data_IF_801613079592
#
_entry.id   IF_801613079592
#
_cell.length_a   1.000
_cell.length_b   1.000
_cell.length_c   1.000
_cell.angle_alpha   90.00
_cell.angle_beta   90.00
_cell.angle_gamma   90.00
#
_symmetry.space_group_name_H-M   'P 1'
#
loop_
_entity.id
_entity.type
_entity.pdbx_description
1 polymer ?
#
# COMPACT_ATOMS: atom_id res chain seq x y z
N UNK A 1 13.14 -11.77 -8.02
CA UNK A 1 12.21 -11.03 -6.77
C UNK A 1 12.11 -9.34 -7.70
N UNK A 2 10.30 -8.98 -7.72
CA UNK A 2 10.48 -7.96 -8.23
C UNK A 2 9.91 -7.01 -7.00
N UNK A 3 9.92 -6.07 -6.68
CA UNK A 3 9.42 -4.93 -5.38
C UNK A 3 8.93 -4.41 -6.74
N UNK A 4 7.76 -3.89 -5.92
CA UNK A 4 6.83 -2.47 -6.46
C UNK A 4 6.57 -1.71 -5.50
N UNK A 5 7.19 -0.15 -5.44
CA UNK A 5 6.47 0.41 -4.25
C UNK A 5 5.54 1.55 -4.85
N UNK A 6 4.58 1.85 -4.64
CA UNK A 6 3.18 2.13 -4.67
C UNK A 6 2.64 3.55 -3.58
N UNK A 7 2.95 4.22 -4.22
CA UNK A 7 2.20 5.65 -3.32
C UNK A 7 2.35 7.01 -3.44
N UNK A 8 2.44 7.79 -2.31
CA UNK A 8 2.32 9.21 -2.12
C UNK A 8 3.23 10.01 -1.66
N UNK A 9 3.73 10.74 -1.41
CA UNK A 9 4.84 11.53 -0.17
C UNK A 9 4.39 13.11 -0.24
N UNK A 10 5.20 13.24 0.44
CA UNK A 10 5.19 14.80 0.38
C UNK A 10 5.78 15.72 -0.26
N UNK A 11 6.64 14.73 -1.48
CA UNK A 11 7.17 15.68 -2.84
C UNK A 11 6.68 15.74 -3.67
N UNK A 12 5.34 15.00 -4.07
CA UNK A 12 4.74 14.42 -5.04
C UNK A 12 3.52 14.80 -4.83
N UNK A 13 2.94 15.32 -3.70
CA UNK A 13 1.36 15.19 -3.72
C UNK A 13 1.29 16.09 -2.14
N UNK A 14 0.37 16.91 -2.21
CA UNK A 14 -0.33 18.61 -0.94
C UNK A 14 -0.71 17.36 0.22
N UNK A 15 -0.99 17.53 1.24
CA UNK A 15 -1.29 16.99 2.48
C UNK A 15 -2.75 16.45 2.32
N UNK A 16 -3.32 17.65 1.63
CA UNK A 16 -5.04 17.11 1.29
C UNK A 16 -5.49 16.11 0.46
N UNK A 17 -4.21 16.03 0.11
CA UNK A 17 -4.17 14.31 -1.47
C UNK A 17 -4.16 13.44 -0.09
N UNK A 18 -2.99 13.47 0.59
CA UNK A 18 -2.74 12.23 1.27
C UNK A 18 -3.02 12.13 2.41
N UNK A 19 -3.98 13.10 3.35
CA UNK A 19 -4.87 12.50 3.73
C UNK A 19 -6.25 11.79 3.75
N UNK A 20 -6.24 11.37 2.17
CA UNK A 20 -7.87 10.92 1.73
C UNK A 20 -7.08 9.16 1.66
N UNK A 21 -5.95 9.09 1.76
CA UNK A 21 -5.13 7.36 1.30
C UNK A 21 -4.27 6.89 2.44
N UNK A 22 -4.31 7.93 3.72
CA UNK A 22 -3.74 7.40 4.73
C UNK A 22 -4.79 6.05 5.65
N UNK A 23 -3.77 5.83 5.89
CA UNK A 23 -4.34 4.06 6.81
C UNK A 23 -4.38 4.03 8.16
N UNK A 24 -5.14 3.97 9.21
CA UNK A 24 -5.13 3.43 10.34
C UNK A 24 -4.67 2.77 10.16
N UNK A 25 -4.50 1.70 12.14
CA UNK A 25 -3.29 0.96 12.86
C UNK A 25 -4.39 -0.20 12.09
N UNK A 26 -5.52 0.02 12.33
CA UNK A 26 -7.04 -1.32 12.73
C UNK A 26 -7.28 -1.10 11.09
N UNK A 27 -6.87 -0.48 10.27
CA UNK A 27 -7.30 -0.85 8.66
C UNK A 27 -6.30 -2.09 8.06
N UNK A 28 -4.40 -1.36 8.19
CA UNK A 28 -3.84 -2.17 7.80
C UNK A 28 -4.05 -3.96 7.59
N UNK A 29 -3.95 -4.87 8.75
CA UNK A 29 -4.35 -5.94 8.75
C UNK A 29 -5.52 -6.75 8.00
N UNK A 30 -6.12 -5.78 7.52
CA UNK A 30 -7.78 -6.24 6.71
C UNK A 30 -7.06 -5.88 5.29
N UNK A 31 -6.30 -4.69 4.93
CA UNK A 31 -6.19 -4.13 3.56
C UNK A 31 -5.08 -5.37 3.15
N UNK A 32 -4.05 -5.41 4.32
CA UNK A 32 -3.09 -6.78 3.51
C UNK A 32 -3.19 -8.02 3.24
N UNK A 33 -4.57 -8.17 3.78
CA UNK A 33 -5.05 -9.80 3.13
C UNK A 33 -5.90 -9.20 2.46
N UNK A 34 -6.47 -8.67 2.14
CA UNK A 34 -7.15 -8.07 0.76
C UNK A 34 -6.32 -7.93 -0.11
N UNK A 35 -5.20 -7.42 -0.25
CA UNK A 35 -4.08 -7.20 -1.53
C UNK A 35 -3.53 -9.18 -1.95
N UNK A 36 -3.28 -9.51 -0.58
CA UNK A 36 -2.43 -10.90 -0.93
C UNK A 36 -4.05 -11.58 -1.52
N UNK A 37 -5.43 -11.60 -1.29
CA UNK A 37 -6.48 -12.58 -1.81
C UNK A 37 -6.47 -11.99 -2.51
N UNK A 38 -6.72 -10.46 -3.19
CA UNK A 38 -6.79 -10.22 -4.15
C UNK A 38 -6.12 -10.32 -5.69
N UNK A 39 -4.91 -10.21 -5.41
CA UNK A 39 -3.22 -10.39 -5.99
C UNK A 39 -2.96 -11.53 -6.13
N UNK A 40 -3.77 -13.04 -5.70
CA UNK A 40 -2.85 -13.99 -5.46
C UNK A 40 -2.70 -15.35 -7.02
N UNK A 41 -3.57 -14.62 -8.09
CA UNK A 41 -3.55 -15.48 -9.27
C UNK A 41 -2.14 -15.12 -9.84
N UNK A 42 -1.98 -16.27 -9.86
CA UNK A 42 -0.14 -17.24 -10.63
C UNK A 42 0.17 -16.74 -11.77
N UNK A 43 -0.54 -16.76 -12.81
CA UNK A 43 -0.52 -16.77 -14.46
C UNK A 43 0.59 -16.10 -14.62
N UNK A 44 1.13 -15.46 -14.16
CA UNK A 44 1.88 -14.32 -14.40
C UNK A 44 2.96 -13.64 -12.88
N UNK A 45 2.77 -14.15 -12.00
CA UNK A 45 3.28 -13.31 -10.89
C UNK A 45 3.05 -12.64 -9.89
N UNK A 46 1.50 -13.23 -9.03
CA UNK A 46 0.89 -13.22 -8.04
C UNK A 46 1.34 -12.21 -6.50
N UNK A 47 1.50 -11.33 -6.00
CA UNK A 47 1.42 -11.16 -4.84
C UNK A 47 1.41 -12.16 -3.55
N UNK A 48 3.17 -12.08 -3.14
CA UNK A 48 2.65 -12.97 -1.60
C UNK A 48 2.90 -12.32 -0.82
N UNK A 49 3.60 -11.42 -0.67
CA UNK A 49 3.73 -10.26 0.38
C UNK A 49 3.62 -9.02 0.15
N UNK A 50 2.91 -8.32 1.16
CA UNK A 50 2.66 -6.93 1.06
C UNK A 50 2.67 -5.93 2.94
N UNK A 51 3.18 -5.25 2.33
CA UNK A 51 3.47 -4.04 3.29
C UNK A 51 2.91 -2.58 3.23
N UNK A 52 2.36 -2.45 4.25
CA UNK A 52 1.62 -0.77 4.02
C UNK A 52 2.76 0.17 4.78
N UNK A 53 2.96 1.19 4.42
CA UNK A 53 3.95 2.27 5.22
C UNK A 53 3.10 3.81 5.42
N UNK A 54 2.12 3.59 6.48
CA UNK A 54 1.18 5.37 6.60
C UNK A 54 1.75 5.79 7.45
N UNK A 55 2.31 7.42 7.38
CA UNK A 55 3.06 8.42 7.94
C UNK A 55 2.28 9.36 7.20
N UNK A 56 2.46 10.84 8.63
CA UNK A 56 2.49 11.92 8.44
C UNK A 56 3.35 12.63 6.63
N UNK A 57 4.03 11.54 6.08
CA UNK A 57 5.00 12.48 4.98
C UNK A 57 4.83 11.83 3.87
N UNK A 58 4.12 10.24 4.02
CA UNK A 58 4.05 9.52 2.96
C UNK A 58 2.61 8.12 3.53
N UNK A 59 2.29 7.80 2.17
CA UNK A 59 1.46 6.64 2.52
C UNK A 59 2.09 5.59 0.61
N UNK A 60 2.51 4.41 1.34
CA UNK A 60 3.26 3.58 0.46
C UNK A 60 2.93 2.09 0.82
N UNK A 61 2.53 0.81 -0.56
CA UNK A 61 2.41 -0.26 -0.36
C UNK A 61 3.76 -0.27 -1.16
N UNK A 62 4.09 -1.56 -0.28
CA UNK A 62 4.67 -2.62 -0.98
C UNK A 62 4.88 -4.10 -1.25
#
# INVERSE_FOLDING_TARGET
>A
MQLLALGLNHTTAPISVRERVAFTPEEIPGTISYLRGRFTSFLNGGIREAAILSTCNRTEIY
#
